data_IF_215208307354
#
_entry.id   IF_215208307354
#
_cell.length_a   1.000
_cell.length_b   1.000
_cell.length_c   1.000
_cell.angle_alpha   90.00
_cell.angle_beta   90.00
_cell.angle_gamma   90.00
#
_symmetry.space_group_name_H-M   'P 1'
#
loop_
_entity.id
_entity.type
_entity.pdbx_description
1 polymer ?
#
# COMPACT_ATOMS: atom_id res chain seq x y z
N UNK A 1 9.27 -41.72 -50.26
CA UNK A 1 8.62 -40.21 -50.88
C UNK A 1 7.19 -40.63 -51.40
N UNK A 2 6.06 -39.60 -50.41
CA UNK A 2 4.53 -39.70 -49.84
C UNK A 2 3.87 -39.31 -49.18
N UNK A 3 4.77 -38.44 -48.40
CA UNK A 3 4.03 -37.24 -47.19
C UNK A 3 3.99 -36.33 -46.99
N UNK A 4 4.96 -35.63 -47.95
CA UNK A 4 5.38 -34.46 -47.82
C UNK A 4 4.11 -33.22 -48.36
N UNK A 5 3.80 -34.18 -49.70
CA UNK A 5 2.60 -33.08 -50.23
C UNK A 5 1.27 -32.71 -50.11
N UNK A 6 0.86 -33.77 -49.20
CA UNK A 6 -0.49 -33.88 -48.50
C UNK A 6 -0.96 -32.54 -47.55
N UNK A 7 0.26 -32.16 -46.86
CA UNK A 7 -0.22 -31.31 -46.00
C UNK A 7 -0.13 -29.56 -46.28
N UNK A 8 0.77 -29.64 -47.45
CA UNK A 8 0.28 -28.02 -48.04
C UNK A 8 -1.30 -27.93 -48.86
N UNK A 9 -1.65 -28.91 -48.90
CA UNK A 9 -3.31 -28.42 -49.12
C UNK A 9 -4.17 -27.97 -48.41
N UNK A 10 -3.94 -28.59 -47.24
CA UNK A 10 -4.86 -28.51 -45.97
C UNK A 10 -4.64 -27.35 -45.88
N UNK A 11 -3.50 -26.61 -45.28
CA UNK A 11 -3.08 -25.44 -44.92
C UNK A 11 -3.42 -24.38 -45.51
N UNK A 12 -3.41 -24.08 -46.63
CA UNK A 12 -3.88 -22.96 -47.98
C UNK A 12 -6.16 -22.88 -47.36
N UNK A 13 -6.04 -23.86 -47.56
CA UNK A 13 -7.88 -24.15 -46.75
C UNK A 13 -8.34 -23.65 -45.97
N UNK A 14 -7.22 -23.49 -44.75
CA UNK A 14 -7.74 -22.91 -43.71
C UNK A 14 -7.60 -21.64 -43.39
N UNK A 15 -6.50 -21.19 -44.42
CA UNK A 15 -6.41 -19.85 -44.07
C UNK A 15 -7.42 -19.05 -45.30
N UNK A 16 -7.83 -19.41 -45.91
CA UNK A 16 -9.12 -18.83 -47.03
C UNK A 16 -10.51 -18.63 -46.36
N UNK A 17 -10.67 -19.55 -44.77
CA UNK A 17 -11.70 -19.14 -44.38
C UNK A 17 -11.99 -18.23 -43.26
N UNK A 18 -10.69 -17.98 -42.93
CA UNK A 18 -10.97 -16.80 -41.97
C UNK A 18 -10.99 -15.24 -42.11
N UNK A 19 -10.74 -15.31 -43.98
CA UNK A 19 -10.55 -13.49 -44.62
C UNK A 19 -12.24 -13.25 -44.50
N UNK A 20 -12.86 -14.55 -45.38
CA UNK A 20 -14.32 -13.41 -45.88
C UNK A 20 -15.19 -13.30 -44.05
N UNK A 21 -14.86 -13.47 -42.74
CA UNK A 21 -15.72 -14.09 -42.07
C UNK A 21 -15.67 -12.61 -41.07
N UNK A 22 -14.49 -11.63 -41.81
CA UNK A 22 -13.98 -10.20 -41.41
C UNK A 22 -14.80 -9.03 -42.25
N UNK A 23 -15.49 -9.43 -43.12
CA UNK A 23 -16.38 -8.71 -44.17
C UNK A 23 -17.87 -8.50 -43.79
N UNK A 24 -18.27 -8.60 -42.50
CA UNK A 24 -19.92 -8.24 -42.21
C UNK A 24 -20.02 -7.61 -40.84
N UNK A 25 -19.25 -6.83 -40.70
CA UNK A 25 -19.05 -5.96 -39.25
C UNK A 25 -19.34 -4.26 -39.72
N UNK A 26 -21.05 -4.09 -40.23
CA UNK A 26 -21.24 -2.98 -40.52
C UNK A 26 -21.29 -1.91 -39.43
N UNK A 27 -20.37 -0.81 -39.63
CA UNK A 27 -20.83 0.46 -38.62
C UNK A 27 -22.10 0.96 -38.79
N UNK A 28 -23.12 0.92 -37.85
CA UNK A 28 -24.19 1.68 -37.21
C UNK A 28 -23.87 2.82 -36.57
N UNK A 29 -23.43 3.69 -37.47
CA UNK A 29 -23.29 5.14 -36.94
C UNK A 29 -24.40 5.84 -37.51
N UNK A 30 -25.30 6.00 -37.03
CA UNK A 30 -26.52 7.25 -36.61
C UNK A 30 -27.29 7.56 -35.18
N UNK A 31 -27.07 8.99 -35.39
CA UNK A 31 -27.68 9.51 -34.40
C UNK A 31 -28.79 10.68 -34.95
N UNK A 32 -29.59 11.52 -33.78
CA UNK A 32 -30.82 12.61 -33.73
C UNK A 32 -32.12 11.88 -34.16
N UNK A 33 -33.04 12.11 -32.93
CA UNK A 33 -33.80 13.01 -32.53
C UNK A 33 -34.82 12.65 -33.65
N UNK A 34 -35.92 11.90 -33.33
CA UNK A 34 -37.25 12.54 -33.74
C UNK A 34 -38.60 12.67 -32.69
N UNK A 35 -38.87 14.03 -32.70
CA UNK A 35 -39.95 14.39 -31.24
C UNK A 35 -41.16 14.24 -32.23
N UNK A 36 -41.67 13.05 -31.08
CA UNK A 36 -43.59 13.03 -31.96
C UNK A 36 -44.35 13.49 -31.05
N UNK A 37 -45.02 14.11 -30.87
CA UNK A 37 -46.39 14.37 -30.27
C UNK A 37 -47.32 13.90 -30.78
N UNK A 38 -48.29 12.82 -29.68
CA UNK A 38 -49.82 12.52 -29.73
C UNK A 38 -50.14 11.89 -29.04
N UNK A 39 -50.99 12.19 -28.08
CA UNK A 39 -51.89 11.76 -26.81
C UNK A 39 -52.52 10.49 -27.81
N UNK A 40 -52.85 9.18 -27.17
CA UNK A 40 -54.37 8.35 -27.21
C UNK A 40 -53.91 7.22 -26.14
N UNK A 41 -55.10 7.36 -25.99
CA UNK A 41 -55.64 6.35 -24.26
C UNK A 41 -56.79 5.97 -24.68
N UNK A 42 -58.09 5.23 -24.21
CA UNK A 42 -57.16 3.77 -23.52
C UNK A 42 -58.29 2.62 -24.56
N UNK A 43 -57.41 1.97 -24.44
CA UNK A 43 -58.18 0.51 -24.47
C UNK A 43 -57.88 -0.90 -24.01
N UNK A 44 -58.43 -1.18 -22.77
CA UNK A 44 -57.67 -2.40 -22.04
C UNK A 44 -57.52 -3.86 -22.79
N UNK A 45 -56.86 -4.36 -22.34
CA UNK A 45 -57.30 -6.20 -21.60
C UNK A 45 -56.38 -6.74 -20.93
N UNK A 46 -56.71 -7.92 -19.78
CA UNK A 46 -56.16 -7.95 -19.10
C UNK A 46 -55.09 -8.97 -19.14
N UNK A 47 -53.98 -9.26 -18.81
CA UNK A 47 -53.19 -10.72 -18.55
C UNK A 47 -51.97 -10.36 -17.76
N UNK A 48 -52.19 -11.57 -16.65
CA UNK A 48 -51.27 -11.24 -16.00
C UNK A 48 -49.63 -12.12 -16.55
N UNK A 49 -48.56 -11.02 -16.48
CA UNK A 49 -46.98 -11.74 -16.69
C UNK A 49 -46.28 -12.03 -15.86
N UNK A 50 -45.83 -13.60 -15.74
CA UNK A 50 -44.86 -13.74 -15.12
C UNK A 50 -43.74 -13.66 -15.28
N UNK A 51 -42.62 -13.31 -14.72
CA UNK A 51 -41.14 -12.75 -15.28
C UNK A 51 -40.62 -14.42 -14.83
N UNK A 52 -40.01 -15.55 -15.45
CA UNK A 52 -39.36 -16.41 -15.12
C UNK A 52 -37.93 -15.66 -15.38
N UNK A 53 -37.10 -15.95 -14.23
CA UNK A 53 -35.71 -15.57 -14.26
C UNK A 53 -34.98 -16.24 -14.88
N UNK A 54 -34.40 -16.22 -16.05
CA UNK A 54 -33.42 -16.71 -16.87
C UNK A 54 -31.84 -16.18 -15.89
N UNK A 55 -31.67 -17.46 -15.44
CA UNK A 55 -30.42 -17.18 -14.56
C UNK A 55 -29.01 -17.62 -15.62
N UNK A 56 -28.18 -16.26 -16.34
CA UNK A 56 -27.26 -15.76 -17.11
C UNK A 56 -26.06 -16.48 -16.13
N UNK A 57 -25.90 -17.54 -15.66
CA UNK A 57 -24.80 -18.19 -15.58
C UNK A 57 -23.59 -18.37 -16.57
N UNK A 58 -21.96 -18.03 -16.76
CA UNK A 58 -21.47 -19.05 -17.84
C UNK A 58 -20.61 -18.22 -18.74
N UNK A 59 -19.75 -17.47 -18.53
CA UNK A 59 -18.75 -16.87 -19.82
C UNK A 59 -17.31 -16.53 -18.98
N UNK A 60 -17.14 -16.98 -17.96
CA UNK A 60 -15.39 -16.46 -17.03
C UNK A 60 -14.89 -17.35 -16.56
N UNK A 61 -14.39 -18.69 -17.27
CA UNK A 61 -13.68 -19.73 -17.04
C UNK A 61 -12.93 -20.52 -18.61
N UNK A 62 -12.82 -19.61 -19.58
CA UNK A 62 -12.02 -20.19 -20.88
C UNK A 62 -11.11 -18.97 -21.26
N UNK A 63 -11.08 -18.10 -20.81
CA UNK A 63 -9.58 -16.86 -21.51
C UNK A 63 -8.18 -17.09 -20.12
N UNK A 64 -8.34 -17.29 -18.75
CA UNK A 64 -7.65 -17.40 -18.28
C UNK A 64 -6.51 -18.57 -18.10
N UNK A 65 -7.02 -19.63 -18.65
CA UNK A 65 -5.76 -20.74 -18.98
C UNK A 65 -4.43 -20.46 -20.19
N UNK A 66 -4.94 -19.62 -21.79
CA UNK A 66 -3.96 -19.19 -22.11
C UNK A 66 -2.75 -18.18 -21.82
N UNK A 67 -3.76 -17.54 -21.11
CA UNK A 67 -2.54 -16.69 -20.39
C UNK A 67 -1.56 -16.70 -19.52
N UNK A 68 -2.25 -18.01 -18.50
CA UNK A 68 -0.99 -18.91 -17.85
C UNK A 68 0.16 -19.43 -18.69
N UNK A 69 -0.54 -20.11 -19.79
CA UNK A 69 0.61 -20.69 -20.55
C UNK A 69 1.73 -19.97 -21.31
N UNK A 70 1.39 -18.92 -21.61
CA UNK A 70 2.34 -17.59 -22.40
C UNK A 70 3.08 -17.15 -21.28
N UNK A 71 2.60 -16.98 -19.63
CA UNK A 71 3.23 -16.34 -18.78
C UNK A 71 4.65 -17.34 -18.38
N UNK A 72 4.03 -18.63 -18.66
CA UNK A 72 5.13 -20.11 -18.16
C UNK A 72 6.20 -20.05 -19.40
N UNK A 73 5.93 -19.95 -20.52
CA UNK A 73 6.29 -19.61 -21.72
C UNK A 73 7.32 -18.61 -21.89
N UNK A 74 7.37 -17.21 -21.29
CA UNK A 74 7.90 -15.97 -21.04
C UNK A 74 9.19 -16.47 -20.09
N UNK A 75 8.46 -16.69 -19.25
CA UNK A 75 9.40 -17.23 -17.50
C UNK A 75 10.34 -18.70 -18.46
N UNK A 76 10.06 -19.12 -19.07
CA UNK A 76 10.79 -20.45 -19.19
C UNK A 76 12.09 -20.25 -20.16
N UNK A 77 11.34 -19.10 -21.72
CA UNK A 77 12.77 -18.49 -22.47
C UNK A 77 13.45 -17.44 -21.54
N UNK A 78 13.03 -16.71 -20.78
CA UNK A 78 14.08 -15.70 -19.37
C UNK A 78 15.10 -17.01 -18.78
N UNK A 79 14.45 -17.72 -18.44
CA UNK A 79 15.45 -18.84 -17.37
C UNK A 79 16.72 -19.70 -18.41
N UNK A 80 16.18 -20.04 -19.64
CA UNK A 80 16.86 -20.32 -20.72
C UNK A 80 17.95 -19.48 -20.89
N UNK A 81 17.65 -18.64 -21.22
CA UNK A 81 18.81 -17.30 -21.41
C UNK A 81 19.54 -16.59 -20.21
N UNK A 82 19.08 -16.62 -19.27
CA UNK A 82 19.76 -16.19 -18.27
C UNK A 82 20.99 -17.56 -18.35
N UNK A 83 20.90 -19.01 -18.27
CA UNK A 83 21.60 -20.20 -18.06
C UNK A 83 22.97 -19.82 -19.29
N UNK A 84 22.30 -19.61 -20.32
CA UNK A 84 23.26 -19.46 -21.71
C UNK A 84 24.18 -18.29 -21.36
N UNK A 85 23.69 -16.72 -20.50
CA UNK A 85 24.42 -15.77 -20.59
C UNK A 85 25.71 -15.98 -19.29
N UNK A 86 25.72 -17.15 -18.34
CA UNK A 86 26.33 -17.20 -17.26
C UNK A 86 27.63 -18.29 -17.51
N UNK A 87 27.48 -18.85 -18.67
CA UNK A 87 28.16 -20.34 -19.29
C UNK A 87 29.80 -19.30 -20.36
N UNK A 88 29.67 -18.07 -20.27
CA UNK A 88 30.36 -17.18 -21.23
C UNK A 88 31.43 -16.31 -20.13
N UNK A 89 31.12 -16.46 -18.71
CA UNK A 89 32.00 -15.37 -18.28
C UNK A 89 32.96 -15.98 -17.24
N UNK A 90 33.28 -17.08 -17.60
CA UNK A 90 33.93 -18.02 -16.17
C UNK A 90 35.62 -18.32 -17.09
N UNK A 91 35.94 -17.12 -17.27
CA UNK A 91 37.20 -17.28 -18.30
C UNK A 91 38.32 -16.11 -18.44
N UNK A 92 38.52 -15.86 -17.21
CA UNK A 92 40.19 -15.54 -17.09
C UNK A 92 40.16 -14.33 -15.43
N UNK A 93 41.11 -15.38 -14.51
CA UNK A 93 41.65 -14.53 -13.80
C UNK A 93 43.20 -15.77 -12.98
N UNK A 94 43.80 -15.11 -13.50
CA UNK A 94 44.99 -15.59 -12.65
C UNK A 94 45.38 -15.22 -10.81
N UNK A 95 46.53 -16.24 -9.81
CA UNK A 95 46.55 -15.69 -8.60
C UNK A 95 47.36 -15.27 -8.76
N UNK A 96 47.71 -15.19 -7.08
CA UNK A 96 49.10 -14.49 -5.91
C UNK A 96 49.27 -13.51 -5.67
N UNK A 97 49.90 -12.32 -5.03
CA UNK A 97 50.75 -12.60 -3.73
C UNK A 97 50.24 -11.72 -2.90
N UNK A 98 50.76 -11.30 -1.59
CA UNK A 98 50.98 -12.32 0.16
C UNK A 98 51.64 -11.41 0.91
N UNK A 99 51.74 -11.77 1.98
CA UNK A 99 52.34 -11.91 3.30
C UNK A 99 51.76 -10.05 3.87
N UNK A 100 52.13 -10.37 5.14
CA UNK A 100 52.10 -8.85 6.23
C UNK A 100 51.75 -8.83 7.71
N UNK A 101 52.43 -9.44 8.64
CA UNK A 101 51.98 -8.82 9.73
C UNK A 101 53.26 -8.57 10.41
N UNK A 102 52.92 -7.34 11.53
CA UNK A 102 53.61 -7.17 12.36
C UNK A 102 52.98 -6.41 13.70
N UNK A 103 53.34 -6.86 14.96
CA UNK A 103 52.71 -6.84 16.51
C UNK A 103 53.85 -6.01 17.05
N UNK A 104 53.18 -5.45 18.00
CA UNK A 104 53.82 -4.83 19.43
C UNK A 104 53.13 -4.12 20.11
N UNK A 105 53.26 -4.48 21.74
CA UNK A 105 52.30 -4.56 22.83
C UNK A 105 53.55 -3.65 23.53
N UNK A 106 53.22 -2.59 25.04
CA UNK A 106 53.36 -1.86 26.21
C UNK A 106 52.26 -1.24 26.87
N UNK A 107 51.90 -0.60 27.73
CA UNK A 107 52.65 -1.73 28.96
C UNK A 107 51.89 -0.94 30.01
N UNK A 108 51.18 -1.51 31.65
CA UNK A 108 50.57 -1.12 32.92
C UNK A 108 51.82 -0.65 33.57
N UNK A 109 51.12 -0.06 34.77
CA UNK A 109 50.21 -0.33 35.59
C UNK A 109 49.49 0.96 36.33
N UNK A 110 48.19 0.49 37.13
CA UNK A 110 48.07 1.07 38.26
C UNK A 110 48.00 2.40 39.46
N UNK A 111 47.15 2.85 40.50
CA UNK A 111 47.50 2.95 41.45
C UNK A 111 46.21 3.17 42.21
N UNK A 112 45.92 2.62 43.36
CA UNK A 112 45.00 3.35 44.35
C UNK A 112 44.40 4.63 44.65
N UNK A 113 43.73 4.32 45.63
CA UNK A 113 43.43 3.71 46.67
C UNK A 113 41.85 4.40 47.59
N UNK A 114 41.06 3.95 48.27
CA UNK A 114 40.05 3.85 49.26
C UNK A 114 40.25 5.15 50.23
N UNK A 115 38.63 5.47 50.34
CA UNK A 115 37.43 6.03 51.92
C UNK A 115 36.91 6.08 51.56
N UNK A 116 35.72 5.70 52.92
CA UNK A 116 34.44 5.71 53.01
C UNK A 116 33.80 6.75 54.03
N UNK A 117 32.23 7.20 53.86
CA UNK A 117 31.80 7.82 54.96
C UNK A 117 30.42 7.87 54.87
N UNK A 118 29.04 7.59 55.67
CA UNK A 118 28.09 7.45 56.11
C UNK A 118 27.58 7.90 56.86
N UNK A 119 26.20 8.80 57.41
CA UNK A 119 24.88 8.71 56.64
C UNK A 119 24.13 9.96 57.13
N UNK A 120 22.96 9.88 56.85
CA UNK A 120 21.89 10.96 57.39
C UNK A 120 21.57 12.38 56.14
N UNK A 121 20.51 12.45 56.04
CA UNK A 121 19.32 12.57 56.95
C UNK A 121 17.93 13.46 55.62
N UNK A 122 16.88 13.36 55.86
CA UNK A 122 15.57 14.32 55.60
C UNK A 122 15.31 14.44 54.07
N UNK A 123 14.17 14.34 53.62
CA UNK A 123 13.74 14.58 52.31
C UNK A 123 12.92 16.04 52.85
N UNK A 124 13.43 17.23 52.12
CA UNK A 124 12.12 18.16 51.71
C UNK A 124 11.19 17.90 50.81
N UNK A 125 10.07 17.65 50.52
CA UNK A 125 8.81 17.58 49.68
C UNK A 125 8.22 19.24 49.68
N UNK A 126 8.27 19.60 48.23
CA UNK A 126 7.52 20.55 47.99
C UNK A 126 7.71 20.45 46.23
N UNK A 127 6.20 21.32 46.28
CA UNK A 127 6.29 21.70 44.81
C UNK A 127 6.76 22.80 44.17
N UNK A 128 7.36 22.63 42.92
CA UNK A 128 7.08 24.03 42.18
C UNK A 128 7.44 23.30 40.63
N UNK A 129 6.51 23.92 39.94
CA UNK A 129 6.60 24.26 38.16
C UNK A 129 8.14 24.01 37.89
N UNK A 130 8.44 23.29 36.84
CA UNK A 130 9.46 24.02 35.85
C UNK A 130 9.05 22.98 34.57
N UNK A 131 9.44 23.90 33.50
CA UNK A 131 9.28 23.25 31.68
C UNK A 131 10.52 22.74 31.48
N UNK A 132 10.69 22.02 30.97
CA UNK A 132 11.69 21.33 30.27
C UNK A 132 11.66 21.96 29.06
N UNK A 133 13.22 22.61 29.24
CA UNK A 133 13.91 23.55 27.96
C UNK A 133 14.07 21.82 26.60
N UNK A 134 15.05 22.74 25.89
CA UNK A 134 14.99 21.57 24.42
C UNK A 134 15.68 20.56 25.34
N UNK A 135 15.99 19.34 24.14
CA UNK A 135 16.98 18.54 24.35
C UNK A 135 17.25 18.08 22.86
N UNK A 136 18.36 18.12 22.40
CA UNK A 136 19.14 17.66 21.27
C UNK A 136 18.61 16.07 20.49
N UNK A 137 18.44 16.15 19.96
CA UNK A 137 17.76 14.90 18.67
C UNK A 137 18.29 13.63 18.52
N UNK A 138 17.76 12.21 19.10
CA UNK A 138 17.70 10.95 18.29
C UNK A 138 16.49 10.43 18.50
N UNK A 139 16.10 9.55 17.68
CA UNK A 139 14.37 9.25 17.20
C UNK A 139 13.37 9.40 18.04
N UNK A 140 12.75 9.77 17.35
CA UNK A 140 11.41 10.68 17.65
C UNK A 140 10.32 9.69 18.44
N UNK A 141 9.36 10.93 19.19
CA UNK A 141 9.37 9.77 20.55
C UNK A 141 7.92 8.80 20.47
N UNK A 142 8.00 7.51 20.22
CA UNK A 142 7.53 6.33 20.17
C UNK A 142 6.92 6.13 21.62
N UNK A 143 7.79 6.72 22.28
CA UNK A 143 6.59 6.75 23.80
C UNK A 143 4.90 7.06 23.89
N UNK A 144 4.81 8.06 23.15
CA UNK A 144 3.67 8.48 23.26
C UNK A 144 2.84 7.33 22.82
N UNK A 145 3.46 6.40 21.56
CA UNK A 145 2.48 5.39 20.28
C UNK A 145 1.66 4.27 21.71
N UNK A 146 2.98 3.81 22.40
CA UNK A 146 2.59 2.79 23.90
C UNK A 146 1.09 3.26 24.94
N UNK A 147 0.83 3.98 24.39
CA UNK A 147 -0.03 4.86 25.69
C UNK A 147 -1.54 4.72 25.08
N UNK A 148 -1.36 4.71 23.48
CA UNK A 148 -2.86 4.43 22.99
C UNK A 148 -3.43 3.14 23.15
N UNK A 149 -4.88 3.22 23.74
CA UNK A 149 -5.88 2.36 24.14
C UNK A 149 -6.82 1.90 23.22
N UNK A 150 -7.12 0.39 23.28
CA UNK A 150 -8.25 -0.31 21.72
C UNK A 150 -6.73 -0.46 20.49
N UNK A 151 -5.83 -1.05 20.88
CA UNK A 151 -4.72 -1.24 19.94
C UNK A 151 -4.90 -2.67 19.36
N UNK A 152 -5.72 -3.54 19.83
CA UNK A 152 -5.46 -5.29 19.60
C UNK A 152 -5.76 -5.59 18.34
N UNK A 153 -6.75 -4.58 17.68
CA UNK A 153 -7.03 -4.54 16.21
C UNK A 153 -6.22 -4.01 14.74
N UNK A 154 -5.17 -3.49 16.06
CA UNK A 154 -3.52 -3.15 15.20
C UNK A 154 -2.22 -3.98 14.62
N UNK A 155 -2.01 -4.10 13.60
CA UNK A 155 -0.66 -4.79 13.50
C UNK A 155 0.38 -3.69 14.06
N UNK A 156 1.52 -4.65 14.59
CA UNK A 156 3.09 -4.30 15.87
C UNK A 156 3.19 -2.61 15.21
N UNK A 157 3.19 -2.71 13.67
CA UNK A 157 3.67 -1.47 12.49
C UNK A 157 2.70 -0.47 12.58
N UNK A 158 1.25 -0.83 12.52
CA UNK A 158 0.31 0.04 12.13
C UNK A 158 0.27 1.79 13.08
N UNK A 159 0.48 1.67 13.50
CA UNK A 159 0.62 2.77 15.04
C UNK A 159 1.61 3.94 14.33
N UNK A 160 3.05 3.04 14.01
CA UNK A 160 3.34 3.77 13.43
C UNK A 160 3.60 4.17 12.26
N UNK A 161 3.11 3.54 11.52
CA UNK A 161 2.57 3.62 10.00
C UNK A 161 1.61 5.08 10.03
N UNK A 162 0.71 4.88 10.53
CA UNK A 162 -0.28 6.39 11.31
C UNK A 162 0.63 7.33 11.49
N UNK A 163 0.90 7.70 12.33
CA UNK A 163 1.03 8.53 13.11
C UNK A 163 2.36 9.03 13.07
N UNK A 164 3.97 8.15 12.95
CA UNK A 164 5.12 8.59 12.66
C UNK A 164 5.98 8.29 11.41
N UNK A 165 5.13 7.61 10.41
CA UNK A 165 5.54 7.46 9.20
C UNK A 165 6.63 6.50 9.04
N UNK A 166 6.85 5.21 8.44
CA UNK A 166 7.78 3.94 8.12
C UNK A 166 8.52 4.50 6.99
N UNK A 167 9.46 3.81 7.23
CA UNK A 167 10.24 3.03 5.81
C UNK A 167 10.23 1.87 6.41
N UNK A 168 9.57 1.53 5.01
CA UNK A 168 9.29 0.01 4.30
C UNK A 168 10.62 -0.79 4.27
N UNK A 169 10.42 -2.39 4.90
CA UNK A 169 11.87 -3.09 4.13
C UNK A 169 12.38 -2.87 2.85
N UNK A 170 11.63 -2.47 2.36
CA UNK A 170 12.01 -1.93 0.66
C UNK A 170 13.05 -0.78 0.80
N UNK A 171 13.30 -0.14 1.96
CA UNK A 171 13.87 1.12 1.44
C UNK A 171 12.97 2.22 1.20
N UNK A 172 11.52 1.97 1.48
CA UNK A 172 10.70 3.43 0.64
C UNK A 172 10.23 4.02 2.26
N UNK A 173 9.80 5.64 2.23
CA UNK A 173 9.01 6.05 2.88
C UNK A 173 7.68 5.57 2.53
N UNK A 174 6.92 5.74 3.20
CA UNK A 174 5.52 5.19 3.39
C UNK A 174 4.35 5.80 4.93
N UNK A 175 3.33 5.38 4.37
CA UNK A 175 1.98 5.94 5.78
C UNK A 175 2.61 7.18 5.91
N UNK A 176 3.01 7.94 7.01
CA UNK A 176 2.28 9.21 7.78
C UNK A 176 0.84 9.61 7.22
N UNK A 177 -0.06 9.77 8.36
CA UNK A 177 -1.63 10.28 8.35
C UNK A 177 -2.17 10.76 9.06
N UNK A 178 -1.22 11.55 10.39
CA UNK A 178 -1.90 12.15 11.16
C UNK A 178 -0.41 13.00 12.36
N UNK A 179 -0.89 14.32 12.29
CA UNK A 179 0.27 14.94 13.15
C UNK A 179 0.00 14.75 14.39
N UNK A 180 -0.21 14.57 14.72
CA UNK A 180 -1.21 14.06 16.98
C UNK A 180 -0.45 13.75 17.84
N UNK A 181 1.02 13.74 17.18
CA UNK A 181 2.58 13.71 17.88
C UNK A 181 3.39 14.63 16.53
N UNK A 182 4.13 15.50 17.52
CA UNK A 182 5.65 15.86 17.20
C UNK A 182 6.56 15.35 17.15
N UNK A 183 7.72 15.65 16.67
CA UNK A 183 8.84 14.99 16.58
C UNK A 183 9.48 13.71 15.69
N UNK A 184 8.02 13.29 15.21
CA UNK A 184 8.00 12.10 14.59
C UNK A 184 9.07 11.73 13.09
N UNK A 185 9.13 10.83 12.96
CA UNK A 185 9.71 10.99 11.37
C UNK A 185 9.50 11.12 10.59
N UNK A 186 8.04 11.60 10.08
CA UNK A 186 7.30 11.94 9.17
C UNK A 186 7.12 13.26 9.19
N UNK A 187 7.39 13.96 8.71
CA UNK A 187 6.82 15.49 8.10
C UNK A 187 6.51 16.11 7.08
N UNK A 188 4.67 17.24 6.73
CA UNK A 188 4.51 17.32 5.63
C UNK A 188 5.38 18.37 5.00
N UNK A 189 5.66 18.23 4.06
CA UNK A 189 6.45 19.48 3.02
C UNK A 189 5.41 20.56 2.93
N UNK A 190 5.61 21.56 3.44
CA UNK A 190 4.73 22.94 3.86
C UNK A 190 4.84 23.47 2.44
N UNK A 191 3.51 23.67 2.24
CA UNK A 191 2.95 24.34 1.00
C UNK A 191 2.41 23.38 -0.06
N UNK A 192 2.02 22.14 -0.16
CA UNK A 192 1.37 20.93 -0.81
C UNK A 192 0.38 20.44 -0.22
N UNK A 193 0.54 21.05 1.38
CA UNK A 193 -1.86 20.97 1.80
C UNK A 193 -2.75 21.24 1.01
N UNK A 194 -2.98 20.51 0.88
CA UNK A 194 -4.75 20.86 0.24
C UNK A 194 -5.62 21.73 0.96
N UNK A 195 -6.51 22.59 0.84
CA UNK A 195 -7.35 22.91 1.71
C UNK A 195 -8.13 21.67 2.54
N UNK A 196 -8.74 21.99 3.75
CA UNK A 196 -9.43 20.81 4.36
C UNK A 196 -10.54 20.90 4.14
N UNK A 197 -11.51 19.79 3.53
CA UNK A 197 -12.76 19.06 3.30
C UNK A 197 -13.78 19.22 4.47
N UNK A 198 -14.84 19.60 4.35
CA UNK A 198 -15.87 19.93 5.60
C UNK A 198 -15.98 18.90 6.55
N UNK A 199 -15.10 17.98 6.61
CA UNK A 199 -15.21 17.10 7.78
C UNK A 199 -13.52 17.17 8.21
N UNK A 200 -12.53 18.50 7.61
CA UNK A 200 -11.18 18.50 8.15
C UNK A 200 -10.39 17.73 7.42
N UNK A 201 -10.58 16.42 7.10
CA UNK A 201 -9.68 16.07 6.32
C UNK A 201 -8.81 16.31 4.78
N UNK A 202 -7.37 16.46 4.82
CA UNK A 202 -6.60 17.34 3.90
C UNK A 202 -5.92 16.09 3.23
N UNK A 203 -5.05 16.56 2.07
CA UNK A 203 -4.26 15.80 1.58
C UNK A 203 -2.67 16.77 1.56
N UNK A 204 -1.73 16.22 1.87
CA UNK A 204 -0.29 17.17 1.70
C UNK A 204 0.82 16.00 1.14
N UNK A 205 2.44 16.51 0.60
CA UNK A 205 3.00 15.82 0.33
C UNK A 205 3.87 15.36 1.78
N UNK A 206 4.18 14.26 2.25
CA UNK A 206 4.82 13.94 3.25
C UNK A 206 7.03 12.94 2.99
N UNK A 207 7.26 13.52 3.79
CA UNK A 207 8.98 12.75 3.75
C UNK A 207 8.94 11.86 5.12
N UNK A 208 10.06 11.01 5.78
CA UNK A 208 9.86 10.17 6.13
C UNK A 208 11.47 9.79 6.54
N UNK A 209 11.75 10.23 7.98
CA UNK A 209 13.52 9.91 7.80
C UNK A 209 14.12 11.04 6.59
N UNK A 210 13.42 12.02 5.95
CA UNK A 210 13.97 12.69 4.95
C UNK A 210 14.28 12.60 4.04
N UNK A 211 13.26 11.35 3.70
CA UNK A 211 12.93 10.68 2.21
C UNK A 211 11.47 10.76 2.16
N UNK A 212 11.20 11.41 0.66
CA UNK A 212 10.27 11.39 0.00
C UNK A 212 9.36 10.22 -0.01
N UNK A 213 8.15 10.60 0.19
CA UNK A 213 6.83 9.24 0.27
C UNK A 213 7.13 8.81 -1.28
N UNK A 214 6.93 7.41 -1.36
CA UNK A 214 7.42 6.72 -3.03
C UNK A 214 6.05 6.21 -3.67
N UNK A 215 5.00 6.71 -2.47
CA UNK A 215 3.48 6.25 -3.46
C UNK A 215 2.67 7.31 -3.89
N UNK A 216 1.70 7.41 -4.23
CA UNK A 216 1.19 8.49 -4.57
C UNK A 216 1.15 9.64 -4.67
N UNK A 217 2.56 10.10 -5.53
CA UNK A 217 3.46 11.39 -5.62
C UNK A 217 3.50 11.96 -4.94
N UNK A 218 4.25 11.23 -3.86
CA UNK A 218 4.22 12.21 -2.40
C UNK A 218 3.14 11.94 -1.13
N UNK A 219 1.58 11.66 -2.14
CA UNK A 219 0.82 12.62 -0.94
C UNK A 219 0.06 11.47 0.00
N UNK A 220 0.36 12.16 1.42
CA UNK A 220 -0.81 10.99 2.00
C UNK A 220 -1.86 12.32 2.52
N UNK A 221 -3.81 11.10 2.89
CA UNK A 221 -4.36 11.79 2.84
C UNK A 221 -4.55 12.07 4.70
N UNK A 222 -5.10 13.08 5.06
CA UNK A 222 -4.41 13.54 6.87
C UNK A 222 -5.96 13.01 7.92
N UNK A 223 -5.94 12.76 8.92
CA UNK A 223 -6.97 12.85 9.71
C UNK A 223 -6.92 14.41 10.19
N UNK A 224 -7.99 15.07 10.31
CA UNK A 224 -7.89 16.69 10.98
C UNK A 224 -6.85 16.77 12.24
N UNK A 225 -6.25 17.82 11.84
CA UNK A 225 -5.38 18.60 13.03
C UNK A 225 -6.00 18.56 14.57
N UNK A 226 -7.44 18.74 14.24
CA UNK A 226 -8.24 18.72 15.54
C UNK A 226 -8.57 17.52 16.41
N UNK A 227 -8.05 16.39 15.68
CA UNK A 227 -8.16 15.31 16.13
C UNK A 227 -6.78 14.68 17.11
N UNK A 228 -7.21 14.07 18.66
CA UNK A 228 -5.92 13.69 19.13
C UNK A 228 -5.50 12.11 18.82
N UNK A 229 -4.39 11.84 19.06
CA UNK A 229 -4.17 10.36 18.61
C UNK A 229 -5.12 9.42 19.08
N UNK A 230 -5.39 9.37 20.25
CA UNK A 230 -6.42 8.59 21.01
C UNK A 230 -8.13 8.35 19.97
N UNK A 231 -8.46 9.98 19.59
CA UNK A 231 -9.85 10.24 18.34
C UNK A 231 -9.40 9.20 17.63
N UNK A 232 -8.23 9.82 16.74
CA UNK A 232 -7.76 8.92 15.69
C UNK A 232 -7.74 7.42 15.66
N UNK A 233 -7.16 6.73 17.01
CA UNK A 233 -7.48 5.23 17.04
C UNK A 233 -9.12 4.87 17.22
N UNK A 234 -9.48 5.58 18.03
CA UNK A 234 -11.31 4.99 18.14
C UNK A 234 -11.98 5.05 17.20
N UNK A 235 -11.86 6.16 16.12
CA UNK A 235 -12.54 6.70 14.72
C UNK A 235 -12.03 5.04 14.13
N UNK A 236 -10.84 4.59 14.17
CA UNK A 236 -10.32 3.61 12.97
C UNK A 236 -11.13 2.61 14.02
N UNK A 237 -11.16 2.33 14.93
CA UNK A 237 -11.89 1.27 15.78
C UNK A 237 -13.77 1.36 15.38
N UNK A 238 -14.12 2.34 15.17
CA UNK A 238 -15.53 2.51 14.53
C UNK A 238 -15.55 1.81 13.43
N UNK A 239 -14.73 2.88 12.37
CA UNK A 239 -14.37 2.22 11.04
C UNK A 239 -14.41 1.25 10.52
N UNK A 240 -13.70 0.30 11.45
CA UNK A 240 -13.46 -1.29 11.75
C UNK A 240 -14.43 -2.13 11.67
N UNK A 241 -15.07 -1.57 12.60
CA UNK A 241 -16.51 -2.56 13.35
C UNK A 241 -17.36 -2.22 11.79
N UNK A 242 -17.50 -1.41 11.50
CA UNK A 242 -18.37 -1.11 10.38
C UNK A 242 -17.96 -1.37 8.83
N UNK A 243 -16.95 -1.92 9.16
CA UNK A 243 -16.03 -1.97 7.37
C UNK A 243 -16.59 -3.19 6.36
N UNK A 244 -16.82 -2.76 5.04
CA UNK A 244 -16.76 -3.00 4.11
C UNK A 244 -15.92 -3.56 3.06
N UNK A 245 -15.63 -4.39 2.04
CA UNK A 245 -14.66 -4.56 1.07
C UNK A 245 -14.90 -3.51 0.37
N UNK A 246 -13.75 -2.71 -0.32
CA UNK A 246 -13.47 -2.02 -1.32
C UNK A 246 -12.58 -2.00 -2.13
N UNK A 247 -12.81 -2.94 -3.39
CA UNK A 247 -11.41 -3.38 -3.85
C UNK A 247 -10.16 -4.21 -3.27
N UNK A 248 -9.25 -3.89 -3.51
CA UNK A 248 -8.29 -4.55 -2.56
C UNK A 248 -8.46 -4.14 -0.97
N UNK A 249 -9.05 -3.04 -0.42
CA UNK A 249 -9.16 -2.60 0.36
C UNK A 249 -10.86 -2.69 1.69
N UNK A 250 -10.66 -2.53 2.49
CA UNK A 250 -11.93 -2.26 3.21
C UNK A 250 -12.14 -0.73 3.74
N UNK A 251 -13.45 -0.20 3.64
CA UNK A 251 -13.63 0.85 4.14
C UNK A 251 -14.98 0.98 4.82
N UNK A 252 -14.99 1.84 5.79
CA UNK A 252 -16.09 2.16 7.17
C UNK A 252 -15.77 3.63 7.50
N UNK A 253 -16.71 3.81 8.54
CA UNK A 253 -16.80 4.92 9.31
C UNK A 253 -17.21 5.04 10.81
N UNK A 254 -15.92 6.38 11.26
CA UNK A 254 -15.50 6.54 12.25
C UNK A 254 -15.55 7.83 12.61
N UNK A 255 -15.41 8.34 13.96
CA UNK A 255 -15.04 9.95 14.29
C UNK A 255 -16.04 10.92 13.22
N UNK A 256 -17.16 10.18 12.36
CA UNK A 256 -17.84 10.95 11.66
C UNK A 256 -17.46 10.33 9.53
N UNK A 257 -16.06 10.53 9.71
CA UNK A 257 -15.22 10.39 8.58
C UNK A 257 -15.54 9.05 8.03
N UNK A 258 -15.01 9.29 6.66
CA UNK A 258 -14.62 7.64 5.42
C UNK A 258 -13.44 7.63 5.93
N UNK A 259 -13.61 6.25 6.50
CA UNK A 259 -11.42 5.68 6.88
C UNK A 259 -11.13 4.20 5.78
N UNK A 260 -10.66 4.80 4.89
CA UNK A 260 -10.11 3.71 4.07
C UNK A 260 -9.08 2.61 5.06
N UNK A 261 -9.04 1.36 5.04
CA UNK A 261 -7.87 0.59 5.56
C UNK A 261 -7.59 -0.55 5.10
N UNK A 262 -6.07 -1.01 4.92
CA UNK A 262 -5.62 -2.62 4.32
C UNK A 262 -5.81 -3.15 5.86
N UNK A 263 -5.96 -4.61 5.86
CA UNK A 263 -6.13 -5.65 6.97
C UNK A 263 -4.78 -6.64 6.63
N UNK A 264 -4.44 -7.46 7.43
CA UNK A 264 -3.51 -8.30 7.15
C UNK A 264 -4.82 -10.04 7.03
N UNK A 265 -4.33 -11.10 6.74
CA UNK A 265 -4.65 -12.02 6.71
C UNK A 265 -5.12 -12.50 7.72
N UNK A 266 -5.06 -12.38 9.05
CA UNK A 266 -5.58 -12.27 10.45
C UNK A 266 -6.81 -11.46 10.42
N UNK A 267 -7.02 -10.45 9.76
CA UNK A 267 -8.22 -8.78 9.55
C UNK A 267 -7.37 -7.89 10.47
N UNK A 268 -5.77 -7.68 11.16
CA UNK A 268 -5.48 -6.98 11.55
C UNK A 268 -5.34 -5.56 10.88
N UNK A 269 -5.51 -4.62 11.23
CA UNK A 269 -5.11 -3.47 10.47
C UNK A 269 -3.50 -3.28 10.50
N UNK A 270 -3.57 -3.04 8.90
CA UNK A 270 -2.13 -2.78 8.58
C UNK A 270 -1.38 -1.27 8.47
N UNK A 271 -2.92 -0.47 8.01
CA UNK A 271 -2.63 1.00 7.66
C UNK A 271 -4.29 1.37 7.62
N UNK A 272 -4.36 2.61 8.21
CA UNK A 272 -5.80 2.75 8.12
C UNK A 272 -5.65 4.84 8.09
N UNK A 273 -6.62 5.42 7.41
CA UNK A 273 -6.43 6.98 6.42
C UNK A 273 -7.75 7.35 6.06
N UNK A 274 -8.35 8.93 6.64
CA UNK A 274 -9.72 9.21 5.74
C UNK A 274 -9.36 9.24 4.47
N UNK A 275 -10.46 9.23 4.13
CA UNK A 275 -11.30 9.51 2.40
C UNK A 275 -11.41 10.89 2.53
N UNK A 276 -11.10 11.89 1.46
CA UNK A 276 -10.85 13.19 1.44
C UNK A 276 -11.75 12.97 0.20
N UNK A 277 -13.19 14.22 0.50
CA UNK A 277 -14.69 14.02 0.05
C UNK A 277 -14.64 15.55 -0.96
#
# INVERSE_FOLDING_TARGET
MAGARSASVTARRAVDAVVEDMRLLRVCVVGKECACTAQCRPCGWSAPYTPIMTSRRGSRQRLTRNLILLALVAVLAIWVFVQRGLDANEATHPAAHDAGAHTSASAAPNENGASRAKPSEAAPKDTSLDAPGAHAGSSGDISGLSRLQGTDHFTRNALTHIFAGEISRAGKAVGYHSQAFTGTKGAVVGGTETPPDAQGVYTAQVTVDGRAKAGNRGFSTFYPTSMSAQQVVDAINEAYNSRRPQGDAFVGRGGGLTIQMALDDRGRIITAYPVQR
#
